data_IF_054568568070
#
_entry.id   IF_054568568070
#
_cell.length_a   1.000
_cell.length_b   1.000
_cell.length_c   1.000
_cell.angle_alpha   90.00
_cell.angle_beta   90.00
_cell.angle_gamma   90.00
#
_symmetry.space_group_name_H-M   'P 1'
#
loop_
_entity.id
_entity.type
_entity.pdbx_description
1 polymer ?
#
# COMPACT_ATOMS: atom_id res chain seq x y z
N UNK A 1 -7.21 -9.71 11.49
CA UNK A 1 -6.47 -8.28 10.77
C UNK A 1 -6.94 -8.67 9.37
N UNK A 2 -7.65 -7.60 8.73
CA UNK A 2 -7.60 -7.56 7.21
C UNK A 2 -6.62 -6.89 6.99
N UNK A 3 -5.99 -7.30 5.57
CA UNK A 3 -4.73 -7.47 5.20
C UNK A 3 -5.53 -6.61 3.39
N UNK A 4 -5.91 -5.82 2.35
CA UNK A 4 -5.96 -5.90 1.51
C UNK A 4 -5.28 -5.51 0.54
N UNK A 5 -4.49 -6.30 -0.22
CA UNK A 5 -3.93 -5.89 -1.20
C UNK A 5 -4.33 -5.19 -2.61
N UNK A 6 -3.81 -4.32 -3.22
CA UNK A 6 -3.99 -3.67 -4.40
C UNK A 6 -3.53 -4.65 -5.75
N UNK A 7 -4.30 -4.95 -6.44
CA UNK A 7 -4.29 -5.78 -7.27
C UNK A 7 -4.36 -5.09 -9.03
N UNK A 8 -2.95 -4.29 -8.76
CA UNK A 8 -2.81 -3.81 -10.39
C UNK A 8 -1.21 -4.08 -10.42
N UNK A 9 -0.95 -4.46 -11.70
CA UNK A 9 0.45 -4.89 -12.49
C UNK A 9 1.31 -3.53 -13.02
N UNK A 10 1.07 -2.45 -12.56
CA UNK A 10 1.61 -1.22 -12.74
C UNK A 10 3.04 -0.92 -12.13
N UNK A 11 3.45 -2.10 -11.40
CA UNK A 11 4.75 -2.15 -10.34
C UNK A 11 5.55 -2.41 -10.64
N UNK A 12 6.78 -2.01 -9.99
CA UNK A 12 8.01 -2.54 -9.95
C UNK A 12 7.93 -3.96 -10.06
N UNK A 13 7.68 -4.64 -8.98
CA UNK A 13 6.66 -5.73 -8.35
C UNK A 13 5.71 -6.42 -9.03
N UNK A 14 5.65 -7.60 -9.89
CA UNK A 14 4.19 -7.96 -9.44
C UNK A 14 3.72 -8.14 -8.87
N UNK A 15 2.52 -8.46 -9.31
CA UNK A 15 1.25 -8.68 -8.15
C UNK A 15 1.58 -9.96 -7.22
N UNK A 16 1.95 -10.83 -8.49
CA UNK A 16 2.18 -12.09 -7.23
C UNK A 16 3.76 -12.42 -7.09
N UNK A 17 4.35 -11.68 -7.28
CA UNK A 17 5.51 -11.20 -6.15
C UNK A 17 5.27 -10.67 -4.60
N UNK A 18 4.42 -9.45 -4.93
CA UNK A 18 3.61 -8.86 -3.28
C UNK A 18 2.94 -9.80 -2.54
N UNK A 19 2.14 -10.34 -3.39
CA UNK A 19 1.36 -11.17 -2.63
C UNK A 19 2.29 -12.19 -2.14
N UNK A 20 3.62 -13.17 -2.58
CA UNK A 20 4.06 -13.67 -1.75
C UNK A 20 4.87 -13.11 -0.44
N UNK A 21 5.42 -11.93 -1.26
CA UNK A 21 6.08 -11.35 0.36
C UNK A 21 5.56 -10.74 1.28
N UNK A 22 3.95 -10.78 0.84
CA UNK A 22 2.80 -10.34 2.03
C UNK A 22 2.83 -11.16 3.12
N UNK A 23 2.66 -12.50 2.48
CA UNK A 23 2.11 -13.86 3.58
C UNK A 23 3.33 -14.51 3.95
N UNK A 24 4.88 -14.45 3.21
CA UNK A 24 5.84 -14.49 4.75
C UNK A 24 6.41 -13.41 5.01
N UNK A 25 5.98 -11.76 4.76
CA UNK A 25 6.25 -10.82 5.70
C UNK A 25 5.16 -10.71 7.30
N UNK A 26 3.74 -11.94 7.20
CA UNK A 26 2.95 -12.05 7.89
C UNK A 26 2.93 -13.31 8.30
N UNK A 27 4.03 -13.96 8.04
CA UNK A 27 3.58 -15.62 8.91
C UNK A 27 3.22 -15.96 10.37
N UNK A 28 4.17 -15.16 10.71
CA UNK A 28 4.12 -15.42 12.24
C UNK A 28 3.14 -14.06 12.97
N UNK A 29 2.76 -13.54 12.32
CA UNK A 29 1.26 -12.44 12.90
C UNK A 29 -0.01 -13.76 12.55
N UNK A 30 -0.49 -14.07 14.06
CA UNK A 30 -1.78 -15.01 14.06
C UNK A 30 -3.47 -13.82 13.51
N UNK A 31 -4.19 -14.67 13.40
CA UNK A 31 -5.17 -13.87 13.11
C UNK A 31 -5.31 -12.60 11.67
N UNK A 32 -4.52 -12.76 11.01
CA UNK A 32 -4.70 -11.77 9.56
C UNK A 32 -5.34 -12.72 8.49
N UNK A 33 -6.36 -12.34 7.76
CA UNK A 33 -6.82 -12.43 6.86
C UNK A 33 -6.22 -11.92 5.69
N UNK A 34 -5.63 -12.16 4.71
CA UNK A 34 -5.42 -11.66 3.27
C UNK A 34 -5.97 -11.65 2.23
N UNK A 35 -6.99 -10.79 2.09
CA UNK A 35 -7.81 -10.68 0.59
C UNK A 35 -6.91 -10.25 -0.33
N UNK A 36 -6.72 -10.76 -1.53
CA UNK A 36 -6.33 -10.78 -2.68
C UNK A 36 -7.28 -9.67 -3.21
N UNK A 37 -7.00 -8.26 -3.53
CA UNK A 37 -7.69 -6.87 -3.65
C UNK A 37 -8.44 -7.67 -4.66
N UNK A 38 -9.76 -6.87 -4.77
CA UNK A 38 -10.62 -6.92 -5.85
C UNK A 38 -10.89 -5.40 -6.72
N UNK A 39 -11.62 -5.42 -7.58
CA UNK A 39 -11.95 -4.29 -8.41
C UNK A 39 -12.69 -2.93 -7.77
N UNK A 40 -13.15 -3.87 -6.89
CA UNK A 40 -13.63 -2.94 -5.36
C UNK A 40 -13.57 -2.17 -4.68
N UNK A 41 -12.18 -2.75 -4.38
CA UNK A 41 -11.37 -2.19 -3.49
C UNK A 41 -9.77 -1.53 -3.62
N UNK A 42 -10.07 -0.14 -3.67
CA UNK A 42 -8.41 0.61 -4.24
C UNK A 42 -8.20 0.09 -5.69
N UNK A 43 -8.95 -0.52 -6.78
CA UNK A 43 -8.63 -0.79 -8.00
C UNK A 43 -9.05 0.57 -9.04
N UNK A 44 -8.70 0.31 -10.76
CA UNK A 44 -8.85 1.11 -11.54
C UNK A 44 -10.08 0.99 -11.89
N UNK A 45 -10.86 0.36 -11.45
CA UNK A 45 -12.37 0.60 -11.65
C UNK A 45 -13.40 1.26 -10.79
N UNK A 46 -13.01 1.55 -9.64
CA UNK A 46 -13.32 2.79 -8.79
C UNK A 46 -12.62 3.22 -8.69
N UNK A 47 -11.11 3.62 -8.85
CA UNK A 47 -10.42 4.36 -8.84
C UNK A 47 -9.47 5.12 -10.23
N UNK A 48 -9.78 4.90 -11.21
CA UNK A 48 -9.25 4.95 -12.55
C UNK A 48 -8.46 6.26 -12.71
N UNK A 49 -8.66 7.75 -11.57
CA UNK A 49 -7.97 8.43 -11.67
C UNK A 49 -6.99 8.52 -9.75
N UNK A 50 -6.89 7.63 -9.58
CA UNK A 50 -5.65 7.82 -8.32
C UNK A 50 -4.02 7.67 -9.34
N UNK A 51 -4.66 7.34 -10.45
CA UNK A 51 -3.37 7.01 -10.95
C UNK A 51 -3.35 8.12 -12.15
N UNK A 52 -4.30 9.71 -12.16
CA UNK A 52 -3.59 10.64 -12.73
C UNK A 52 -3.91 11.79 -11.77
N UNK A 53 -2.56 12.14 -11.92
CA UNK A 53 -2.11 13.47 -11.16
C UNK A 53 -2.76 15.10 -11.34
N UNK A 54 -3.75 14.93 -12.52
CA UNK A 54 -3.77 16.53 -12.78
C UNK A 54 -5.38 16.91 -12.46
N UNK A 55 -6.24 16.53 -11.63
CA UNK A 55 -7.67 17.40 -10.55
C UNK A 55 -7.71 17.26 -9.13
N UNK A 56 -7.67 17.99 -8.52
CA UNK A 56 -8.02 17.90 -7.19
C UNK A 56 -8.87 17.32 -6.30
N UNK A 57 -9.85 18.04 -7.55
CA UNK A 57 -11.84 17.96 -7.26
C UNK A 57 -12.13 16.54 -7.47
N UNK A 58 -11.36 15.91 -8.95
CA UNK A 58 -11.95 14.48 -8.58
C UNK A 58 -11.18 13.29 -8.36
N UNK A 59 -10.09 13.69 -7.75
CA UNK A 59 -9.23 12.79 -6.96
C UNK A 59 -10.15 12.56 -5.30
N UNK A 60 -10.85 14.01 -4.96
CA UNK A 60 -11.74 13.56 -3.69
C UNK A 60 -12.98 13.12 -3.94
N UNK A 61 -13.30 13.73 -4.92
CA UNK A 61 -14.76 12.67 -5.13
C UNK A 61 -14.53 10.94 -5.38
N UNK A 62 -13.36 10.46 -6.01
CA UNK A 62 -13.16 9.02 -5.97
C UNK A 62 -12.69 8.55 -4.81
N UNK A 63 -12.00 9.73 -3.84
CA UNK A 63 -11.43 9.35 -2.47
C UNK A 63 -12.75 8.79 -1.78
N UNK A 64 -14.00 10.04 -1.61
CA UNK A 64 -14.86 9.70 -1.05
C UNK A 64 -16.15 8.30 -1.32
N UNK A 65 -15.82 7.81 -2.65
CA UNK A 65 -16.48 6.92 -3.41
C UNK A 65 -16.26 5.82 -2.70
N UNK A 66 -14.77 5.54 -2.88
CA UNK A 66 -14.21 4.31 -1.37
C UNK A 66 -14.52 4.26 -0.22
N UNK A 67 -14.07 5.35 0.14
CA UNK A 67 -14.84 5.51 1.93
C UNK A 67 -15.86 4.88 2.01
N UNK A 68 -17.17 5.74 1.32
CA UNK A 68 -18.56 5.12 1.62
C UNK A 68 -18.35 3.62 1.12
N UNK A 69 -18.23 3.31 -0.29
CA UNK A 69 -18.41 1.39 -0.36
C UNK A 69 -17.78 1.03 0.65
N UNK A 70 -16.35 1.49 1.15
CA UNK A 70 -15.84 0.94 2.46
C UNK A 70 -17.01 0.57 3.39
N UNK A 71 -17.31 1.59 3.84
CA UNK A 71 -18.11 1.94 5.68
C UNK A 71 -19.71 1.31 4.96
N UNK A 72 -20.23 0.64 3.62
CA UNK A 72 -21.39 0.68 3.64
C UNK A 72 -21.38 -0.37 3.41
N UNK A 73 -20.19 -1.70 2.60
CA UNK A 73 -20.46 -3.13 2.21
C UNK A 73 -19.19 -3.32 2.89
N UNK A 74 -17.86 -3.06 2.99
CA UNK A 74 -17.34 -3.99 3.28
C UNK A 74 -16.17 -4.27 4.67
N UNK A 75 -17.56 -2.82 5.90
CA UNK A 75 -16.47 -3.13 6.98
C UNK A 75 -17.82 -3.72 7.84
N UNK A 76 -18.86 -3.29 7.21
CA UNK A 76 -20.26 -4.15 7.87
C UNK A 76 -20.18 -5.89 7.85
N UNK A 77 -19.89 -6.50 6.67
CA UNK A 77 -19.72 -7.87 6.21
C UNK A 77 -18.22 -8.88 6.67
N UNK A 78 -17.22 -7.66 7.01
CA UNK A 78 -16.14 -8.13 8.22
C UNK A 78 -15.96 -7.42 8.98
N UNK A 79 -17.00 -6.81 9.87
CA UNK A 79 -17.09 -6.79 11.09
C UNK A 79 -15.89 -5.99 11.69
N UNK A 80 -15.35 -5.23 10.73
CA UNK A 80 -14.36 -3.77 10.76
C UNK A 80 -14.74 -2.23 11.72
N UNK A 81 -14.30 -2.11 12.35
CA UNK A 81 -14.74 -1.44 13.28
C UNK A 81 -13.72 0.26 13.02
N UNK A 82 -12.41 -0.07 12.78
CA UNK A 82 -11.26 0.37 12.57
C UNK A 82 -10.70 -0.03 11.70
N UNK A 83 -9.70 1.25 10.65
CA UNK A 83 -9.20 1.16 9.51
C UNK A 83 -7.45 1.85 9.82
N UNK A 84 -6.90 1.21 9.68
CA UNK A 84 -5.62 1.85 9.65
C UNK A 84 -4.79 2.41 8.49
N UNK A 85 -4.09 3.49 8.17
CA UNK A 85 -3.40 4.01 7.21
C UNK A 85 -1.92 4.33 8.03
N UNK A 86 -0.86 4.24 6.81
CA UNK A 86 0.11 5.09 7.12
C UNK A 86 0.41 6.97 7.35
N UNK A 87 0.35 7.61 7.69
CA UNK A 87 0.62 8.68 7.59
C UNK A 87 1.62 9.31 6.17
N UNK A 88 1.10 10.17 5.52
CA UNK A 88 1.63 10.58 4.30
C UNK A 88 2.15 12.15 4.22
N UNK A 89 3.59 12.35 4.47
CA UNK A 89 4.15 13.81 4.76
C UNK A 89 4.62 14.41 3.19
N UNK A 90 4.75 13.42 2.29
CA UNK A 90 5.32 14.03 1.00
C UNK A 90 4.72 13.68 -0.08
N UNK A 91 3.74 12.97 -0.12
CA UNK A 91 2.85 13.06 -1.13
C UNK A 91 1.51 13.23 -1.21
N UNK A 92 0.88 14.53 -1.60
CA UNK A 92 -0.38 15.70 -1.74
C UNK A 92 -1.26 14.52 -2.00
N UNK A 93 -1.39 14.24 -2.95
CA UNK A 93 -2.65 12.74 -3.36
C UNK A 93 -3.16 12.01 -2.06
N UNK A 94 -2.09 11.48 -1.49
CA UNK A 94 -2.00 10.63 -0.66
C UNK A 94 -2.56 10.90 1.02
N UNK A 95 -1.82 11.90 1.16
CA UNK A 95 -2.33 13.24 2.52
C UNK A 95 -3.54 13.53 2.10
N UNK A 96 -4.63 14.04 0.67
CA UNK A 96 -5.62 14.51 0.60
C UNK A 96 -6.70 13.25 0.79
N UNK A 97 -6.32 11.34 0.39
CA UNK A 97 -6.82 10.83 0.60
C UNK A 97 -7.13 10.00 1.98
N UNK A 98 -6.32 10.06 3.02
CA UNK A 98 -6.37 10.28 3.94
C UNK A 98 -7.32 11.24 5.20
N UNK A 99 -7.35 12.09 4.15
CA UNK A 99 -8.08 13.11 5.04
C UNK A 99 -9.79 13.29 4.44
N UNK A 100 -9.71 12.63 3.43
CA UNK A 100 -11.27 12.58 2.90
C UNK A 100 -11.98 10.98 3.09
N UNK A 101 -10.95 9.71 3.56
CA UNK A 101 -10.84 8.94 4.36
C UNK A 101 -11.82 9.17 5.59
N UNK A 102 -10.86 10.22 6.62
CA UNK A 102 -11.15 10.31 8.19
C UNK A 102 -12.43 10.89 8.02
N UNK A 103 -13.07 11.97 7.14
CA UNK A 103 -14.18 12.24 7.08
C UNK A 103 -15.23 11.43 6.74
N UNK A 104 -15.03 10.73 5.51
CA UNK A 104 -16.59 9.71 5.30
C UNK A 104 -16.80 8.53 5.73
N UNK A 105 -15.63 7.81 6.40
CA UNK A 105 -15.81 6.72 7.44
C UNK A 105 -16.70 7.04 8.99
N UNK A 106 -16.01 8.66 9.34
CA UNK A 106 -17.40 8.30 10.80
C UNK A 106 -18.02 9.53 10.45
N UNK A 107 -18.56 10.73 9.78
CA UNK A 107 -19.48 11.19 9.31
C UNK A 107 -20.79 10.68 9.30
N UNK A 108 -22.13 11.20 9.92
CA UNK A 108 -23.35 10.43 9.93
C UNK A 108 -24.54 10.45 8.65
N UNK A 109 -23.51 9.96 7.32
CA UNK A 109 -23.91 10.08 6.27
C UNK A 109 -24.64 8.87 5.71
N UNK A 110 -24.20 7.58 6.70
CA UNK A 110 -24.77 6.31 6.39
C UNK A 110 -25.57 5.54 7.60
N UNK A 111 -26.38 4.52 7.20
CA UNK A 111 -27.17 3.85 8.31
C UNK A 111 -26.26 2.76 9.14
N UNK A 112 -25.01 2.68 8.31
CA UNK A 112 -23.90 2.37 9.17
C UNK A 112 -23.16 2.59 9.90
N UNK A 113 -22.78 1.76 11.18
CA UNK A 113 -21.72 2.16 12.05
C UNK A 113 -20.76 3.08 11.57
N UNK A 114 -19.98 4.20 12.22
CA UNK A 114 -19.36 4.72 12.21
C UNK A 114 -17.76 3.94 12.11
N UNK A 115 -17.15 3.92 11.24
CA UNK A 115 -15.66 3.32 11.18
C UNK A 115 -14.16 4.21 11.49
N UNK A 116 -13.53 3.83 12.30
CA UNK A 116 -12.79 5.05 13.00
C UNK A 116 -11.13 4.68 12.33
N UNK A 117 -10.51 5.61 11.35
CA UNK A 117 -9.30 5.69 10.87
C UNK A 117 -8.33 6.33 11.83
N UNK A 118 -7.56 5.00 12.10
CA UNK A 118 -6.24 5.73 12.44
C UNK A 118 -4.68 5.37 11.86
N UNK A 119 -4.03 6.78 11.70
CA UNK A 119 -3.05 7.14 10.79
C UNK A 119 -1.32 6.95 11.86
N UNK A 120 -1.39 5.34 11.43
CA UNK A 120 0.15 5.45 12.05
C UNK A 120 1.26 5.83 11.25
N UNK A 121 2.21 6.55 12.41
CA UNK A 121 3.05 7.53 11.82
C UNK A 121 4.36 6.50 11.51
N UNK A 122 4.83 6.64 9.76
CA UNK A 122 5.71 6.45 9.29
C UNK A 122 7.08 6.02 10.12
N UNK A 123 7.52 4.30 9.91
CA UNK A 123 8.97 4.27 10.08
C UNK A 123 9.69 4.95 9.29
N UNK A 124 10.71 5.47 10.09
CA UNK A 124 12.17 6.11 9.59
C UNK A 124 13.57 5.32 10.33
N UNK A 125 14.50 5.29 8.82
CA UNK A 125 15.54 4.41 9.06
C UNK A 125 16.44 5.72 8.94
N UNK A 126 17.51 6.31 9.69
CA UNK A 126 18.72 7.25 9.59
C UNK A 126 18.11 8.23 9.42
N UNK A 127 17.25 9.01 9.94
CA UNK A 127 16.19 10.11 10.19
C UNK A 127 15.65 10.12 9.02
N UNK A 128 15.68 9.23 7.83
CA UNK A 128 14.71 9.32 6.67
C UNK A 128 13.26 8.20 6.73
N UNK A 129 12.45 9.13 6.26
CA UNK A 129 11.15 8.18 6.15
C UNK A 129 11.48 6.83 5.22
N UNK A 130 11.06 5.71 5.37
CA UNK A 130 11.36 4.31 4.81
C UNK A 130 9.65 4.68 3.92
N UNK A 131 10.28 4.24 2.37
CA UNK A 131 9.24 4.74 1.31
C UNK A 131 9.44 3.51 0.08
N UNK A 132 8.46 3.38 -0.69
CA UNK A 132 8.96 2.32 -1.22
C UNK A 132 9.32 2.52 -2.55
N UNK A 133 9.41 4.11 -3.31
CA UNK A 133 10.31 4.90 -4.02
C UNK A 133 11.93 5.09 -3.89
N UNK A 134 11.94 4.93 -2.66
CA UNK A 134 13.24 5.52 -1.87
C UNK A 134 14.01 3.86 -2.15
N UNK A 135 13.30 2.67 -1.76
CA UNK A 135 13.46 1.14 -2.17
C UNK A 135 14.02 1.04 -3.59
N UNK A 136 13.13 1.41 -4.83
CA UNK A 136 13.32 1.30 -5.94
C UNK A 136 14.68 1.75 -6.58
N UNK A 137 14.61 3.18 -6.11
CA UNK A 137 15.52 4.02 -6.51
C UNK A 137 17.21 3.27 -6.06
N UNK A 138 17.35 2.94 -4.95
CA UNK A 138 18.49 2.38 -4.54
C UNK A 138 18.72 0.64 -5.25
N UNK A 139 17.56 0.10 -5.27
CA UNK A 139 17.77 -0.76 -6.27
C UNK A 139 18.34 -0.67 -7.45
N UNK A 140 17.82 0.49 -8.00
CA UNK A 140 17.90 1.21 -9.41
C UNK A 140 19.73 1.17 -9.57
N UNK A 141 20.27 1.78 -8.24
CA UNK A 141 21.54 2.26 -8.13
C UNK A 141 22.35 1.05 -7.80
N UNK A 142 21.71 -0.23 -7.96
CA UNK A 142 22.38 -1.48 -7.37
C UNK A 142 23.18 -1.18 -6.01
N UNK A 143 22.58 -0.75 -5.17
CA UNK A 143 23.14 -0.22 -3.66
C UNK A 143 21.86 -1.18 -2.73
N UNK A 144 22.52 -2.66 -3.14
CA UNK A 144 21.46 -3.50 -2.51
C UNK A 144 21.81 -3.21 -0.94
N UNK A 145 22.91 -3.64 -0.47
CA UNK A 145 23.32 -3.39 1.20
C UNK A 145 22.22 -2.21 1.72
N UNK A 146 21.89 -0.79 1.31
CA UNK A 146 21.35 -0.12 2.01
C UNK A 146 19.83 -0.22 1.24
N UNK A 147 19.57 -0.91 1.14
CA UNK A 147 18.20 -1.57 1.21
C UNK A 147 17.62 -2.06 2.41
N UNK A 148 18.41 -3.36 2.85
CA UNK A 148 18.26 -4.19 4.10
C UNK A 148 17.67 -3.86 5.04
N UNK A 149 18.28 -2.76 5.53
CA UNK A 149 17.59 -1.84 6.81
C UNK A 149 15.74 -1.28 6.60
N UNK A 150 15.47 -1.32 5.05
CA UNK A 150 14.07 -0.63 4.82
C UNK A 150 13.40 -1.62 4.70
N UNK A 151 13.91 -2.59 4.31
CA UNK A 151 12.53 -4.12 4.16
C UNK A 151 12.85 -4.98 5.25
N UNK A 152 11.77 -5.76 5.45
CA UNK A 152 11.46 -7.24 5.46
C UNK A 152 12.57 -7.75 5.16
N UNK A 153 13.43 -8.91 5.96
CA UNK A 153 14.10 -9.61 5.71
C UNK A 153 13.90 -10.75 4.55
N UNK A 154 12.52 -11.00 4.38
CA UNK A 154 11.66 -11.72 3.12
C UNK A 154 11.71 -10.67 2.05
N UNK A 155 11.61 -9.69 2.01
CA UNK A 155 11.22 -8.77 0.89
C UNK A 155 12.89 -8.48 0.37
N UNK A 156 14.23 -8.56 1.42
CA UNK A 156 15.30 -8.70 1.33
C UNK A 156 15.55 -9.73 0.77
N UNK A 157 15.45 -10.94 1.00
CA UNK A 157 15.94 -11.83 0.19
C UNK A 157 15.17 -11.90 -0.92
N UNK A 158 14.25 -11.66 -1.50
CA UNK A 158 13.97 -11.57 -2.63
C UNK A 158 14.42 -10.82 -3.62
N UNK A 159 14.59 -9.72 -3.39
CA UNK A 159 15.32 -8.31 -3.71
C UNK A 159 16.80 -8.90 -4.28
N UNK A 160 17.64 -9.30 -3.34
CA UNK A 160 19.27 -9.95 -3.74
C UNK A 160 18.78 -11.61 -4.82
N UNK A 161 17.79 -12.38 -4.47
CA UNK A 161 17.75 -13.26 -5.43
C UNK A 161 17.41 -12.39 -6.91
N UNK A 162 16.72 -11.66 -6.99
CA UNK A 162 15.86 -11.30 -8.57
C UNK A 162 16.78 -10.80 -9.09
N UNK A 163 16.99 -9.51 -8.49
CA UNK A 163 18.38 -8.03 -8.93
C UNK A 163 19.78 -8.25 -8.67
N UNK A 164 20.25 -8.93 -7.72
CA UNK A 164 21.48 -8.81 -7.54
C UNK A 164 22.28 -10.06 -8.16
N UNK A 165 21.35 -11.23 -8.79
CA UNK A 165 21.97 -12.00 -9.49
C UNK A 165 21.96 -12.20 -10.87
N UNK A 166 20.71 -11.32 -10.98
CA UNK A 166 20.50 -10.68 -12.50
C UNK A 166 22.03 -10.04 -13.27
N UNK A 167 22.41 -9.03 -12.58
CA UNK A 167 23.69 -7.84 -12.83
C UNK A 167 24.33 -8.39 -12.59
N UNK A 168 25.32 -9.63 -11.80
CA UNK A 168 26.35 -10.58 -12.18
C UNK A 168 26.52 -11.52 -13.36
N UNK A 169 25.64 -11.62 -13.76
CA UNK A 169 25.10 -11.99 -15.51
C UNK A 169 25.47 -11.29 -16.67
N UNK A 170 25.39 -9.61 -16.52
CA UNK A 170 25.21 -8.89 -17.05
C UNK A 170 27.00 -8.40 -17.53
N UNK A 171 27.87 -8.42 -16.18
CA UNK A 171 28.76 -7.98 -16.12
C UNK A 171 30.23 -8.40 -16.34
N UNK A 172 29.65 -9.92 -16.17
CA UNK A 172 29.83 -10.92 -16.57
C UNK A 172 30.41 -11.16 -18.39
N UNK A 173 29.59 -10.76 -18.96
CA UNK A 173 29.36 -10.52 -20.02
C UNK A 173 29.58 -9.99 -21.37
N UNK A 174 30.60 -8.79 -20.56
CA UNK A 174 30.54 -7.56 -21.26
C UNK A 174 32.24 -7.70 -20.90
#
# INVERSE_FOLDING_TARGET
MHVFLVKEDVSYFSYQDRLNLVREGLCDIANVIIHEGSDYIVSHVTFPQYFLKDDDQVNQQASAVDALMFRQYIGPALGITVRYVGTEPLDKTTRMYNRVLKKYLSESLCVQKSIQLEEIVRIKCDGKVVSASRVRELIKEHQYESVRPLVPCSTFAFIKQNFMSSDKKKDASS
#
